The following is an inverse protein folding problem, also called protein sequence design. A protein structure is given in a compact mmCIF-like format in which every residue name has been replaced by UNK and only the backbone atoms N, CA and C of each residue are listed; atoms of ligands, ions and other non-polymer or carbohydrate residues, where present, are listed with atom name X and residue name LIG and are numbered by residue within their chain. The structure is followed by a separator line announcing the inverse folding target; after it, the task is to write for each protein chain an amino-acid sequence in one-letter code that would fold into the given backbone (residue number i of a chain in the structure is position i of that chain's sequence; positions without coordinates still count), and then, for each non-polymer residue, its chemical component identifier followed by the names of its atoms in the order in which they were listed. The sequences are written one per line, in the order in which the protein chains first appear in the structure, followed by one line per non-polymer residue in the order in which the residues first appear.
data_IF_122174712370
#
_entry.id   IF_122174712370
#
_cell.length_a   1.000
_cell.length_b   1.000
_cell.length_c   1.000
_cell.angle_alpha   90.00
_cell.angle_beta   90.00
_cell.angle_gamma   90.00
#
_symmetry.space_group_name_H-M   'P 1'
#
loop_
_entity.id
_entity.type
_entity.pdbx_description
1 polymer ?
#
# COMPACT_ATOMS: atom_id res chain seq x y z
N UNK A 1 10.71 15.08 -13.32
CA UNK A 1 11.61 15.00 -11.67
C UNK A 1 10.98 14.64 -10.43
N UNK A 2 9.90 15.05 -9.80
CA UNK A 2 9.19 15.02 -8.34
C UNK A 2 8.79 13.17 -8.39
N UNK A 3 8.57 12.71 -9.16
CA UNK A 3 8.27 11.31 -9.24
C UNK A 3 9.37 10.76 -9.05
N UNK A 4 10.80 10.90 -9.44
CA UNK A 4 11.72 10.22 -9.73
C UNK A 4 12.24 9.92 -7.95
N UNK A 5 12.30 11.26 -6.98
CA UNK A 5 12.16 11.72 -6.18
C UNK A 5 11.31 10.61 -4.98
N UNK A 6 10.25 10.46 -5.53
CA UNK A 6 9.17 9.88 -4.43
C UNK A 6 9.80 8.05 -4.74
N UNK A 7 10.56 7.51 -5.57
CA UNK A 7 10.84 6.39 -6.17
C UNK A 7 11.86 5.98 -5.18
N UNK A 8 13.33 7.20 -4.97
CA UNK A 8 14.14 6.96 -4.02
C UNK A 8 14.00 6.98 -3.11
N UNK A 9 12.93 7.89 -2.34
CA UNK A 9 11.94 7.70 -0.90
C UNK A 9 11.67 6.21 -0.24
N UNK A 10 10.90 5.96 -1.58
CA UNK A 10 10.42 4.18 -1.29
C UNK A 10 11.73 3.74 -1.38
N UNK A 11 12.53 3.28 -2.03
CA UNK A 11 13.62 2.83 -1.40
C UNK A 11 14.68 2.70 0.09
N UNK A 12 14.32 3.92 0.17
CA UNK A 12 15.43 4.59 1.54
C UNK A 12 14.49 4.04 2.52
N UNK A 13 12.89 4.12 2.38
CA UNK A 13 12.07 3.56 3.46
C UNK A 13 12.07 2.01 3.45
N UNK A 14 12.18 1.36 2.33
CA UNK A 14 12.30 -0.15 2.61
C UNK A 14 13.69 -0.36 3.42
N UNK A 15 14.90 0.42 2.66
CA UNK A 15 16.25 0.24 3.77
C UNK A 15 16.35 0.64 4.70
N UNK A 16 15.28 1.43 5.44
CA UNK A 16 15.21 2.01 6.62
C UNK A 16 14.44 0.94 7.74
N UNK A 17 13.38 -0.23 7.02
CA UNK A 17 12.64 -1.49 7.38
C UNK A 17 13.36 -2.49 7.78
N UNK A 18 14.63 -2.33 6.75
CA UNK A 18 15.35 -3.72 7.20
C UNK A 18 16.65 -3.03 8.13
N UNK A 19 17.14 -1.88 8.44
CA UNK A 19 17.41 -1.41 9.78
C UNK A 19 16.82 -1.66 11.09
N UNK A 20 15.59 -1.05 10.50
CA UNK A 20 14.42 -1.34 11.81
C UNK A 20 14.62 -2.70 12.34
N UNK A 21 14.36 -3.86 10.98
CA UNK A 21 14.63 -5.67 11.94
C UNK A 21 15.81 -5.44 12.33
N UNK A 22 17.14 -5.30 12.14
CA UNK A 22 18.26 -5.13 12.65
C UNK A 22 18.44 -5.17 13.90
N UNK A 23 17.87 -4.06 14.49
CA UNK A 23 17.87 -3.27 15.27
C UNK A 23 17.14 -3.44 16.76
N UNK A 24 15.84 -4.52 16.25
CA UNK A 24 14.58 -5.04 16.37
C UNK A 24 13.69 -3.39 16.95
N UNK A 25 14.02 -3.18 16.27
CA UNK A 25 12.66 -1.86 16.53
C UNK A 25 11.25 -1.83 15.79
N UNK A 26 10.47 -1.76 16.41
CA UNK A 26 8.99 -2.01 16.06
C UNK A 26 8.17 -0.63 15.51
N UNK A 27 8.90 0.64 16.21
CA UNK A 27 8.35 1.81 15.72
C UNK A 27 9.13 2.14 14.48
N UNK A 28 10.42 2.23 14.07
CA UNK A 28 11.09 2.24 13.20
C UNK A 28 10.17 1.85 11.78
N UNK A 29 10.20 0.27 12.29
CA UNK A 29 9.38 -0.33 11.05
C UNK A 29 8.02 0.15 10.50
N UNK A 30 7.66 0.67 11.97
CA UNK A 30 5.63 0.95 11.65
C UNK A 30 5.92 2.57 10.81
N UNK A 31 6.85 2.78 11.48
CA UNK A 31 6.45 4.50 10.82
C UNK A 31 6.98 4.26 9.60
N UNK A 32 8.11 3.45 8.94
CA UNK A 32 8.45 3.56 7.65
C UNK A 32 7.22 2.84 7.08
N UNK A 33 6.44 2.08 7.40
CA UNK A 33 5.06 1.56 6.57
C UNK A 33 4.09 2.66 5.99
N UNK A 34 4.08 2.99 7.28
CA UNK A 34 3.26 4.55 7.02
C UNK A 34 4.03 5.27 6.26
N UNK A 35 4.98 5.72 5.96
CA UNK A 35 5.75 6.29 5.30
C UNK A 35 5.72 6.01 3.68
N UNK A 36 5.77 4.42 3.20
CA UNK A 36 5.98 3.77 1.97
C UNK A 36 4.18 4.29 1.76
N UNK A 37 3.56 4.14 2.47
CA UNK A 37 1.81 3.98 2.05
C UNK A 37 1.37 5.39 1.72
N UNK A 38 1.96 6.66 2.75
CA UNK A 38 1.79 7.89 2.29
C UNK A 38 2.44 8.41 0.96
N UNK A 39 3.73 7.91 0.43
CA UNK A 39 4.67 8.18 -0.34
C UNK A 39 3.98 7.62 -1.96
N UNK A 40 3.21 6.18 -1.98
CA UNK A 40 2.89 5.51 -2.24
C UNK A 40 1.37 6.40 -3.45
N UNK A 41 0.56 6.99 -2.22
CA UNK A 41 -0.30 7.44 -2.13
C UNK A 41 0.18 9.15 -3.07
N UNK A 42 1.17 9.73 -2.73
CA UNK A 42 1.62 11.11 -3.11
C UNK A 42 1.52 10.72 -4.66
N UNK A 43 2.27 9.47 -5.25
CA UNK A 43 2.99 9.41 -6.55
C UNK A 43 1.35 8.88 -7.33
N UNK A 44 0.34 8.25 -6.70
CA UNK A 44 -0.86 7.64 -7.32
C UNK A 44 -1.58 9.11 -7.42
N UNK A 45 -1.45 10.04 -6.47
CA UNK A 45 -2.13 11.21 -7.00
C UNK A 45 -1.83 12.06 -7.83
N UNK A 46 -0.83 12.59 -7.63
CA UNK A 46 0.44 12.91 -8.44
C UNK A 46 0.14 12.89 -10.27
N UNK A 47 0.23 11.55 -10.35
CA UNK A 47 -0.34 11.27 -11.78
C UNK A 47 -1.75 11.58 -12.44
N UNK A 48 -2.76 11.86 -11.27
CA UNK A 48 -3.99 12.36 -11.65
C UNK A 48 -4.18 14.02 -11.65
N UNK A 49 -3.03 14.56 -10.69
CA UNK A 49 -3.19 16.38 -10.99
C UNK A 49 -1.80 16.69 -10.87
N UNK A 50 -2.34 17.66 -11.98
CA UNK A 50 -1.29 18.54 -12.56
C UNK A 50 -0.35 19.26 -10.99
N UNK A 51 0.66 19.37 -10.77
CA UNK A 51 1.72 19.56 -9.48
C UNK A 51 1.65 21.41 -9.65
N UNK A 52 1.37 21.64 -11.22
CA UNK A 52 1.49 22.87 -11.37
C UNK A 52 0.68 24.07 -11.02
N UNK A 53 -0.76 23.62 -10.40
CA UNK A 53 -1.91 24.03 -10.28
C UNK A 53 -2.72 23.78 -8.95
N UNK A 54 -3.41 24.61 -8.36
CA UNK A 54 -3.77 24.80 -7.07
C UNK A 54 -4.72 23.68 -6.57
N UNK A 55 -4.83 22.74 -7.32
CA UNK A 55 -4.69 20.95 -7.05
C UNK A 55 -3.79 20.23 -6.32
N UNK A 56 -2.61 21.41 -5.91
CA UNK A 56 -1.60 20.29 -4.98
C UNK A 56 -2.64 20.61 -3.55
N UNK A 57 -3.09 21.72 -3.61
CA UNK A 57 -3.86 21.73 -1.81
C UNK A 57 -4.92 20.28 -1.52
N UNK A 58 -5.43 20.14 -2.52
CA UNK A 58 -5.89 18.38 -2.95
C UNK A 58 -5.37 17.74 -2.50
N UNK A 59 -4.42 17.27 -2.82
CA UNK A 59 -2.62 16.41 -2.72
C UNK A 59 -2.57 16.31 -1.10
N UNK A 60 -2.51 17.66 -0.92
CA UNK A 60 -1.99 18.07 0.43
C UNK A 60 -2.93 17.42 1.89
N UNK A 61 -4.31 17.81 1.49
CA UNK A 61 -5.25 17.83 2.19
C UNK A 61 -5.59 16.30 2.24
N UNK A 62 -5.62 15.20 1.10
CA UNK A 62 -5.46 13.96 0.72
C UNK A 62 -4.37 13.13 1.83
N UNK A 63 -3.07 14.07 2.06
CA UNK A 63 -2.23 13.25 2.63
C UNK A 63 -2.59 13.20 3.80
N UNK A 64 -3.04 14.80 4.25
CA UNK A 64 -3.34 15.02 5.78
C UNK A 64 -4.97 14.00 6.16
N UNK A 65 -5.28 13.92 5.49
CA UNK A 65 -6.63 12.97 6.00
C UNK A 65 -5.59 11.68 5.86
N UNK A 66 -5.54 11.02 5.11
CA UNK A 66 -4.76 9.58 5.60
C UNK A 66 -3.64 9.34 6.53
N UNK A 67 -2.89 10.70 7.01
CA UNK A 67 -2.34 10.58 8.06
C UNK A 67 -2.86 10.56 9.33
N UNK A 68 -4.23 11.87 9.69
CA UNK A 68 -5.08 11.24 10.46
C UNK A 68 -5.37 10.15 11.41
N UNK A 69 -5.52 9.14 10.65
CA UNK A 69 -5.94 7.74 10.59
C UNK A 69 -4.46 6.93 11.63
N UNK A 70 -3.45 8.00 11.84
CA UNK A 70 -2.11 7.12 12.95
C UNK A 70 -2.23 8.31 14.09
N UNK A 71 -2.43 9.37 13.42
CA UNK A 71 -1.92 11.11 14.86
C UNK A 71 -3.43 10.84 15.65
N UNK A 72 -4.75 10.76 15.03
CA UNK A 72 -5.73 10.91 15.93
C UNK A 72 -6.17 10.21 17.38
N UNK A 73 -5.96 8.75 16.84
CA UNK A 73 -5.99 7.63 17.36
C UNK A 73 -5.06 7.74 19.09
N UNK A 74 -4.30 8.58 19.09
CA UNK A 74 -3.16 9.34 20.00
C UNK A 74 -3.39 10.53 20.39
N UNK A 75 -3.75 11.45 19.54
CA UNK A 75 -4.22 13.04 20.29
C UNK A 75 -5.41 13.00 20.71
N UNK A 76 -6.49 12.50 20.56
CA UNK A 76 -8.07 13.01 20.74
C UNK A 76 -8.77 11.42 20.91
N UNK A 77 -9.04 11.20 22.46
CA UNK A 77 -9.37 10.20 22.62
C UNK A 77 -10.79 10.32 22.70
N UNK A 78 -11.73 11.57 22.43
CA UNK A 78 -12.86 11.48 22.40
C UNK A 78 -13.53 11.35 20.91
N UNK A 79 -12.74 11.63 19.68
CA UNK A 79 -12.99 11.45 18.52
C UNK A 79 -12.29 10.32 17.63
N UNK A 80 -13.53 9.44 17.29
CA UNK A 80 -12.74 8.05 16.47
C UNK A 80 -12.44 8.84 15.14
N UNK A 81 -11.30 7.91 14.95
CA UNK A 81 -10.39 7.92 13.32
C UNK A 81 -11.22 8.15 11.91
N UNK A 82 -12.32 7.48 12.50
CA UNK A 82 -13.00 6.95 11.29
C UNK A 82 -14.17 8.33 11.12
N UNK A 83 -14.29 9.34 12.00
CA UNK A 83 -15.69 10.10 12.19
C UNK A 83 -15.08 11.40 11.65
N UNK A 84 -13.50 11.45 11.80
CA UNK A 84 -12.63 12.30 11.26
C UNK A 84 -12.43 12.69 9.64
N UNK A 85 -12.26 10.67 9.14
CA UNK A 85 -11.84 10.66 7.88
C UNK A 85 -13.21 10.58 7.35
N UNK A 86 -14.36 10.75 7.72
CA UNK A 86 -15.75 10.95 7.14
C UNK A 86 -15.83 12.34 6.88
N UNK A 87 -15.84 13.34 8.27
CA UNK A 87 -16.04 14.66 7.91
C UNK A 87 -15.04 15.02 6.74
N UNK A 88 -13.58 14.85 6.73
CA UNK A 88 -13.14 15.00 5.85
C UNK A 88 -13.30 14.98 4.24
N UNK A 89 -13.48 14.19 4.61
CA UNK A 89 -14.38 13.06 2.90
C UNK A 89 -15.05 13.82 2.11
N UNK A 90 -16.33 14.40 2.87
CA UNK A 90 -17.57 15.23 3.04
C UNK A 90 -16.91 16.68 2.84
N UNK A 91 -16.50 17.10 3.44
CA UNK A 91 -15.03 18.59 3.02
C UNK A 91 -14.75 18.34 1.67
N UNK A 92 -13.95 16.99 1.33
CA UNK A 92 -13.60 17.11 0.24
C UNK A 92 -14.09 16.76 -1.19
N UNK A 93 -15.29 15.90 -0.83
CA UNK A 93 -16.46 16.05 -2.06
C UNK A 93 -16.96 17.62 -2.19
N UNK A 94 -17.16 18.47 -1.18
CA UNK A 94 -17.96 19.33 -1.38
C UNK A 94 -17.03 20.29 -2.29
N UNK A 95 -15.64 20.31 -1.65
CA UNK A 95 -14.86 21.39 -2.28
C UNK A 95 -14.64 20.35 -4.36
N UNK A 96 -15.18 19.60 -4.44
CA UNK A 96 -14.84 19.26 -5.64
C UNK A 96 -16.32 19.51 -6.43
N UNK A 97 -17.45 19.94 -5.49
CA UNK A 97 -18.81 20.13 -6.19
C UNK A 97 -18.43 21.82 -7.07
N UNK A 98 -17.60 22.40 -6.09
CA UNK A 98 -17.72 24.16 -6.60
C UNK A 98 -16.32 24.22 -7.59
N UNK A 99 -15.76 23.13 -8.04
CA UNK A 99 -14.79 22.72 -9.22
C UNK A 99 -15.32 22.65 -10.23
N UNK A 100 -15.56 23.02 -11.83
CA UNK A 100 -16.23 23.41 -12.45
C UNK A 100 -15.42 22.51 -13.96
N UNK A 101 -14.10 22.07 -13.34
CA UNK A 101 -13.20 21.48 -14.51
C UNK A 101 -12.61 20.21 -13.98
N UNK A 102 -13.43 19.90 -13.16
CA UNK A 102 -12.54 18.44 -12.27
C UNK A 102 -13.56 17.04 -12.94
N UNK A 103 -13.30 16.30 -13.53
CA UNK A 103 -13.42 15.18 -14.13
C UNK A 103 -13.79 14.07 -12.87
N UNK A 104 -15.14 13.62 -13.05
CA UNK A 104 -15.60 13.32 -11.70
C UNK A 104 -15.16 11.90 -11.60
N UNK A 105 -14.38 10.91 -12.58
CA UNK A 105 -13.55 9.98 -12.46
C UNK A 105 -12.50 10.24 -11.81
N UNK A 106 -11.88 11.23 -11.81
CA UNK A 106 -10.88 11.71 -11.25
C UNK A 106 -10.91 11.59 -9.75
N UNK A 107 -12.09 12.45 -9.52
CA UNK A 107 -12.42 12.63 -8.36
C UNK A 107 -12.77 10.98 -7.43
N UNK A 108 -13.34 10.35 -7.87
CA UNK A 108 -13.87 9.00 -7.31
C UNK A 108 -12.70 8.43 -6.89
N UNK A 109 -11.30 8.08 -8.06
CA UNK A 109 -10.46 7.25 -8.10
C UNK A 109 -9.49 7.89 -6.79
N UNK A 110 -9.61 9.28 -6.89
CA UNK A 110 -8.34 9.92 -5.63
C UNK A 110 -9.57 9.37 -4.43
N UNK A 111 -10.63 9.97 -4.16
CA UNK A 111 -11.09 9.32 -2.82
C UNK A 111 -10.94 7.70 -2.73
N UNK A 112 -11.13 6.92 -3.31
CA UNK A 112 -11.17 5.65 -3.71
C UNK A 112 -9.19 4.94 -2.90
N UNK A 113 -8.70 5.91 -3.19
CA UNK A 113 -7.18 5.44 -3.35
C UNK A 113 -6.97 6.19 -2.17
N UNK A 114 -7.70 7.16 -1.46
CA UNK A 114 -7.52 7.75 -0.04
C UNK A 114 -7.88 6.67 0.77
N UNK A 115 -9.37 6.31 0.53
CA UNK A 115 -9.70 5.47 1.03
C UNK A 115 -9.01 3.80 1.96
N UNK A 116 -8.60 3.65 0.99
CA UNK A 116 -7.75 2.27 0.53
C UNK A 116 -6.10 2.44 1.91
N UNK A 117 -5.80 3.69 1.40
CA UNK A 117 -4.72 4.10 2.33
C UNK A 117 -4.81 4.50 3.58
N UNK A 118 -6.17 5.33 3.76
CA UNK A 118 -6.47 5.33 5.23
C UNK A 118 -6.52 3.95 5.79
N UNK A 119 -7.33 2.81 5.50
CA UNK A 119 -7.41 1.55 5.91
C UNK A 119 -6.49 0.93 5.95
N UNK A 120 -5.11 0.93 5.02
CA UNK A 120 -3.68 0.37 4.94
C UNK A 120 -3.16 1.05 6.45
N UNK A 121 -3.30 2.65 6.49
CA UNK A 121 -2.38 3.15 7.61
C UNK A 121 -3.52 2.46 8.87
N UNK A 122 -4.39 2.39 8.99
CA UNK A 122 -5.05 2.09 10.46
C UNK A 122 -4.56 0.77 10.60
N UNK A 123 -4.48 0.09 9.36
CA UNK A 123 -4.30 -1.68 9.71
C UNK A 123 -2.58 -1.71 10.71
N UNK A 124 -1.87 -0.89 9.54
CA UNK A 124 -0.24 -0.80 10.19
C UNK A 124 -0.10 -0.31 11.53
N UNK A 125 -0.78 0.16 12.40
CA UNK A 125 -1.43 0.73 13.82
C UNK A 125 -1.60 -0.22 14.45
N UNK A 126 -2.75 -1.28 14.44
CA UNK A 126 -3.37 -2.10 14.47
C UNK A 126 -2.38 -2.81 15.49
N UNK A 127 -3.01 -3.51 16.97
CA UNK A 127 -1.90 -4.90 17.69
C UNK A 127 -2.06 -6.06 17.02
N UNK A 128 -2.15 -6.46 15.69
CA UNK A 128 -2.43 -7.35 15.40
C UNK A 128 -1.49 -7.36 14.51
N UNK A 129 -1.21 -5.99 13.43
CA UNK A 129 0.11 -5.64 12.28
C UNK A 129 1.08 -5.53 13.36
N UNK A 130 1.48 -5.03 14.39
CA UNK A 130 2.53 -4.51 15.48
C UNK A 130 2.69 -5.95 15.81
N UNK A 131 1.97 -6.64 16.44
CA UNK A 131 2.37 -7.97 17.09
C UNK A 131 3.20 -8.84 16.18
N UNK A 132 3.01 -8.90 14.80
CA UNK A 132 3.39 -9.71 13.73
C UNK A 132 4.12 -8.78 12.64
N UNK A 133 4.57 -7.74 13.30
CA UNK A 133 5.43 -6.75 11.96
C UNK A 133 6.91 -7.37 11.28
N UNK A 134 7.77 -7.92 12.50
CA UNK A 134 8.75 -8.48 12.21
C UNK A 134 8.82 -9.34 10.98
N UNK A 135 7.57 -10.71 11.13
CA UNK A 135 7.09 -11.62 10.43
C UNK A 135 6.94 -10.80 8.84
N UNK A 136 5.80 -9.56 8.92
CA UNK A 136 5.35 -8.93 7.55
C UNK A 136 6.30 -8.36 6.85
N UNK A 137 7.52 -7.55 8.14
CA UNK A 137 8.65 -7.22 7.56
C UNK A 137 9.39 -7.58 6.01
N UNK A 138 9.85 -9.11 6.88
CA UNK A 138 10.44 -10.11 6.41
C UNK A 138 10.00 -10.87 5.11
N UNK A 139 8.60 -10.74 5.00
CA UNK A 139 7.80 -11.16 3.80
C UNK A 139 8.20 -9.92 3.10
N UNK A 140 7.46 -8.62 3.63
CA UNK A 140 8.02 -7.59 2.88
C UNK A 140 9.31 -7.65 1.89
N UNK A 141 10.69 -7.48 2.59
CA UNK A 141 11.33 -6.96 2.23
C UNK A 141 11.87 -8.40 0.91
N UNK A 142 11.89 -9.35 1.14
CA UNK A 142 11.81 -10.84 0.38
C UNK A 142 11.11 -10.52 -1.17
N UNK A 143 10.07 -10.27 -0.95
CA UNK A 143 9.21 -9.93 -2.24
C UNK A 143 9.56 -8.72 -2.80
N UNK A 144 10.02 -7.35 -2.18
CA UNK A 144 10.38 -6.28 -3.06
C UNK A 144 11.91 -6.60 -3.90
N UNK A 145 12.99 -7.73 -3.07
CA UNK A 145 14.38 -8.17 -3.56
C UNK A 145 14.18 -8.66 -4.79
N UNK A 146 12.73 -9.75 -4.83
CA UNK A 146 13.19 -10.47 -5.59
C UNK A 146 11.83 -10.13 -6.80
N UNK A 147 10.88 -9.09 -6.65
CA UNK A 147 10.61 -8.32 -7.76
C UNK A 147 11.34 -7.32 -8.37
N UNK A 148 11.92 -6.94 -7.95
CA UNK A 148 13.41 -6.16 -8.36
C UNK A 148 14.30 -6.54 -8.82
N UNK A 149 14.78 -7.67 -8.25
CA UNK A 149 15.65 -8.52 -9.28
C UNK A 149 14.28 -9.01 -10.72
N UNK A 150 13.66 -9.41 -10.80
CA UNK A 150 12.37 -9.81 -11.55
C UNK A 150 12.61 -8.92 -12.54
N UNK A 151 12.30 -7.45 -12.48
CA UNK A 151 12.58 -6.42 -12.97
C UNK A 151 13.67 -6.13 -13.57
N UNK A 152 15.10 -6.08 -12.50
CA UNK A 152 16.58 -5.93 -13.44
C UNK A 152 16.79 -6.78 -14.69
N UNK A 153 16.16 -7.91 -14.46
CA UNK A 153 16.94 -9.34 -15.44
C UNK A 153 15.77 -8.93 -16.67
N UNK A 154 14.61 -7.33 -16.74
CA UNK A 154 13.37 -7.70 -17.78
C UNK A 154 12.76 -8.77 -18.19
N UNK A 155 12.46 -9.56 -16.81
CA UNK A 155 11.81 -10.86 -16.56
C UNK A 155 10.22 -10.50 -17.35
N UNK A 156 9.95 -10.90 -18.05
CA UNK A 156 8.56 -10.60 -18.78
C UNK A 156 7.81 -11.81 -19.17
N UNK A 157 6.51 -11.98 -18.46
CA UNK A 157 5.80 -13.22 -18.36
C UNK A 157 4.58 -13.19 -19.55
N UNK A 158 4.76 -11.81 -19.80
CA UNK A 158 3.42 -11.36 -21.01
C UNK A 158 1.98 -11.99 -20.22
N UNK A 159 1.10 -12.70 -20.75
CA UNK A 159 -0.01 -13.22 -20.36
C UNK A 159 0.38 -13.83 -19.25
N UNK A 160 1.45 -14.53 -18.67
CA UNK A 160 1.89 -15.01 -17.32
C UNK A 160 1.88 -14.00 -16.53
N UNK A 161 1.89 -12.99 -16.46
CA UNK A 161 2.42 -12.19 -14.87
C UNK A 161 1.87 -12.37 -14.18
N UNK A 162 0.18 -12.24 -14.68
CA UNK A 162 -0.51 -12.85 -13.32
C UNK A 162 -0.29 -13.77 -12.50
N UNK A 163 0.24 -15.20 -12.77
CA UNK A 163 0.45 -16.47 -12.71
C UNK A 163 1.98 -16.17 -11.73
N UNK A 164 2.96 -15.67 -12.53
CA UNK A 164 3.57 -15.16 -11.88
C UNK A 164 3.84 -14.47 -10.42
N UNK A 165 3.16 -13.14 -10.68
CA UNK A 165 3.08 -12.73 -9.00
C UNK A 165 2.50 -13.35 -8.17
N UNK A 166 1.19 -14.27 -8.64
CA UNK A 166 0.75 -15.11 -7.45
C UNK A 166 1.56 -16.29 -6.99
N UNK A 167 2.18 -16.67 -7.89
CA UNK A 167 3.40 -18.07 -7.03
C UNK A 167 4.63 -17.47 -5.96
N UNK A 168 4.88 -15.99 -6.84
CA UNK A 168 5.93 -15.55 -5.89
C UNK A 168 5.11 -15.49 -4.57
N UNK A 169 4.42 -14.83 -4.75
CA UNK A 169 3.99 -14.35 -2.69
C UNK A 169 3.55 -15.57 -2.19
N UNK A 170 3.03 -16.47 -3.05
CA UNK A 170 2.54 -18.11 -2.53
C UNK A 170 3.59 -18.76 -2.09
N UNK A 171 4.89 -18.77 -2.56
CA UNK A 171 6.10 -19.11 -2.46
C UNK A 171 6.76 -18.54 -1.29
N UNK A 172 7.06 -17.31 -1.38
CA UNK A 172 7.13 -16.64 -0.10
C UNK A 172 6.48 -16.33 1.16
N UNK A 173 5.47 -16.36 0.65
CA UNK A 173 4.56 -16.29 1.97
C UNK A 173 4.26 -17.39 2.76
N UNK A 174 4.21 -18.64 2.31
CA UNK A 174 4.47 -20.29 2.70
C UNK A 174 5.34 -20.19 3.15
N UNK A 175 6.48 -20.45 2.36
CA UNK A 175 7.98 -20.44 3.04
C UNK A 175 8.42 -19.62 4.03
N UNK A 176 8.08 -18.78 4.34
CA UNK A 176 8.60 -17.48 5.16
C UNK A 176 7.27 -18.11 6.75
N UNK A 177 6.19 -18.43 6.59
CA UNK A 177 5.27 -18.90 7.73
C UNK A 177 5.60 -20.47 7.97
N UNK A 178 6.79 -21.44 7.43
CA UNK A 178 7.11 -22.58 7.68
C UNK A 178 8.18 -22.20 8.92
N UNK A 179 8.93 -21.32 9.04
CA UNK A 179 10.10 -20.65 10.02
C UNK A 179 9.52 -20.35 10.94
N UNK A 180 8.48 -19.83 11.28
CA UNK A 180 7.63 -19.40 12.46
C UNK A 180 6.19 -20.35 13.36
N UNK A 181 6.52 -21.76 12.70
CA UNK A 181 5.71 -22.87 13.50
C UNK A 181 4.09 -22.68 13.64
N UNK A 182 3.74 -21.51 12.06
CA UNK A 182 2.12 -21.30 12.56
C UNK A 182 1.67 -22.99 11.87
N UNK A 183 0.42 -22.87 12.41
CA UNK A 183 -0.60 -24.53 11.16
C UNK A 183 -0.38 -24.21 9.69
N UNK A 184 0.39 -25.46 9.50
CA UNK A 184 0.57 -25.89 7.91
C UNK A 184 -0.74 -25.21 7.30
N UNK A 185 -2.04 -26.11 7.72
CA UNK A 185 -3.35 -25.78 7.18
C UNK A 185 -3.68 -24.33 6.55
N UNK A 186 -3.66 -23.43 8.16
CA UNK A 186 -3.74 -22.11 8.07
C UNK A 186 -2.99 -21.59 6.93
N UNK A 187 -1.75 -21.66 6.98
CA UNK A 187 -0.50 -21.01 6.52
C UNK A 187 -1.36 -21.29 4.74
N UNK A 188 -1.55 -22.54 4.58
CA UNK A 188 -1.67 -22.11 2.94
C UNK A 188 -2.94 -21.88 2.75
N UNK A 189 -3.91 -21.67 3.25
CA UNK A 189 -4.99 -21.39 3.26
C UNK A 189 -4.89 -19.81 2.96
N UNK A 190 -4.43 -19.21 4.16
CA UNK A 190 -3.98 -17.87 3.67
C UNK A 190 -2.98 -17.13 2.91
N UNK A 191 -1.78 -18.01 2.87
CA UNK A 191 -0.89 -17.65 1.66
C UNK A 191 -1.24 -17.88 0.16
N UNK A 192 -2.57 -18.76 -0.12
CA UNK A 192 -3.51 -18.30 -1.06
C UNK A 192 -4.06 -17.26 -0.82
N UNK A 193 -4.73 -17.44 -0.22
CA UNK A 193 -5.79 -15.56 -0.03
C UNK A 193 -4.71 -14.71 -0.36
N UNK A 194 -4.00 -14.54 0.57
CA UNK A 194 -3.15 -12.89 0.54
C UNK A 194 -2.56 -13.24 -1.28
N UNK A 195 -2.00 -14.07 -1.95
CA UNK A 195 -1.36 -14.33 -3.19
C UNK A 195 -2.74 -14.01 -4.49
N UNK A 196 -3.66 -14.80 -3.98
CA UNK A 196 -4.93 -13.95 -4.61
C UNK A 196 -5.20 -12.38 -4.70
N UNK A 197 -5.52 -11.78 -3.40
CA UNK A 197 -5.80 -10.71 -2.97
C UNK A 197 -4.72 -9.85 -3.44
N UNK A 198 -3.91 -9.98 -3.34
CA UNK A 198 -2.60 -9.07 -4.00
C UNK A 198 -2.14 -8.76 -5.78
N UNK A 199 -2.25 -9.94 -6.40
CA UNK A 199 -2.43 -9.89 -7.72
C UNK A 199 -3.52 -9.53 -8.19
N UNK A 200 -5.09 -9.93 -7.84
CA UNK A 200 -5.93 -9.29 -8.03
C UNK A 200 -5.87 -7.62 -7.67
N UNK A 201 -5.43 -6.69 -6.53
CA UNK A 201 -5.34 -5.46 -6.15
C UNK A 201 -4.16 -4.73 -7.14
N UNK A 202 -3.18 -5.72 -7.40
CA UNK A 202 -1.83 -5.57 -8.25
C UNK A 202 -2.64 -5.05 -9.46
N UNK A 203 -3.30 -6.10 -10.32
CA UNK A 203 -3.58 -5.68 -11.31
C UNK A 203 -4.79 -4.57 -11.77
N UNK A 204 -5.50 -3.99 -10.76
CA UNK A 204 -6.43 -2.86 -10.22
C UNK A 204 -5.89 -2.02 -10.64
N UNK A 205 -4.89 -1.63 -9.66
CA UNK A 205 -3.99 -0.70 -9.50
C UNK A 205 -3.11 -0.02 -10.77
N UNK A 206 -2.68 -1.62 -11.64
CA UNK A 206 -1.90 -1.02 -12.73
C UNK A 206 -3.11 -0.70 -14.21
N UNK A 207 -4.34 -0.99 -14.13
CA UNK A 207 -5.69 -0.64 -14.82
C UNK A 207 -5.31 1.16 -14.55
N UNK A 208 -5.55 1.29 -13.34
CA UNK A 208 -5.78 2.74 -12.74
C UNK A 208 -4.50 4.19 -13.11
N UNK A 209 -3.60 3.15 -13.05
CA UNK A 209 -1.96 3.90 -13.61
C UNK A 209 -2.14 4.24 -15.46
N UNK A 210 -2.87 3.43 -16.03
CA UNK A 210 -2.41 2.84 -17.44
C UNK A 210 -3.66 4.06 -17.82
N UNK A 211 -4.89 4.60 -17.43
CA UNK A 211 -6.18 5.23 -17.63
C UNK A 211 -5.46 6.34 -17.62
N UNK A 212 -5.03 6.96 -16.66
CA UNK A 212 -4.35 8.01 -16.02
C UNK A 212 -3.01 8.68 -16.83
N UNK A 213 -2.16 7.55 -17.90
CA UNK A 213 -0.77 8.00 -18.60
C UNK A 213 0.10 8.40 -17.70
N UNK A 214 -0.22 8.15 -16.42
CA UNK A 214 0.98 7.94 -15.53
C UNK A 214 2.14 7.44 -15.69
N UNK A 215 1.87 6.33 -17.09
CA UNK A 215 2.81 5.85 -17.50
C UNK A 215 3.82 7.02 -18.43
N UNK A 216 4.32 7.54 -17.93
CA UNK A 216 5.99 7.94 -18.39
C UNK A 216 6.86 6.84 -18.76
N UNK A 217 7.21 6.54 -19.53
CA UNK A 217 8.51 5.91 -20.00
C UNK A 217 9.36 5.03 -19.61
N UNK A 218 9.07 5.48 -17.69
CA UNK A 218 10.10 4.74 -16.43
C UNK A 218 9.49 3.53 -16.41
N UNK A 219 8.99 2.51 -17.67
CA UNK A 219 8.94 1.16 -17.51
C UNK A 219 9.08 0.35 -15.88
N UNK A 220 8.68 -0.45 -15.91
CA UNK A 220 8.52 -2.15 -15.08
C UNK A 220 9.09 -1.41 -13.50
N UNK A 221 9.98 -0.52 -12.91
CA UNK A 221 9.67 -0.26 -11.71
C UNK A 221 8.68 0.46 -10.95
N UNK A 222 7.86 1.16 -11.89
CA UNK A 222 6.62 1.96 -10.58
C UNK A 222 5.77 0.20 -10.20
N UNK A 223 5.89 -0.80 -10.87
CA UNK A 223 4.93 -1.60 -10.28
C UNK A 223 5.07 -2.09 -9.60
N UNK A 224 6.33 -1.73 -8.94
CA UNK A 224 7.11 -3.41 -7.87
C UNK A 224 6.49 -2.25 -6.31
N UNK A 225 6.44 -1.47 -6.28
CA UNK A 225 5.60 -0.55 -5.46
C UNK A 225 3.96 -0.63 -4.85
N UNK A 226 3.44 -0.61 -5.91
CA UNK A 226 2.13 -1.06 -6.31
C UNK A 226 1.64 -2.29 -5.91
N UNK A 227 2.84 -3.74 -5.96
CA UNK A 227 2.86 -4.95 -5.75
C UNK A 227 3.18 -4.94 -4.05
N UNK A 228 3.64 -4.33 -4.10
CA UNK A 228 4.05 -3.93 -2.24
C UNK A 228 2.79 -3.19 -1.43
N UNK A 229 1.90 -2.02 -1.63
CA UNK A 229 1.19 -1.82 -0.75
C UNK A 229 -0.03 -2.80 -1.38
N UNK A 230 -0.32 -3.35 -2.41
CA UNK A 230 -1.17 -4.34 -2.76
C UNK A 230 -1.06 -5.74 -1.93
N UNK A 231 0.36 -6.06 -1.49
CA UNK A 231 0.70 -7.44 -0.75
C UNK A 231 0.07 -6.49 0.92
N UNK A 232 -0.14 -5.50 1.57
CA UNK A 232 -0.09 -5.15 2.87
C UNK A 232 -1.67 -5.03 2.63
N UNK A 233 -2.41 -4.26 1.71
CA UNK A 233 -3.37 -4.33 2.00
C UNK A 233 -4.35 -5.70 1.98
N UNK A 234 -3.65 -6.63 1.06
CA UNK A 234 -4.47 -8.05 0.99
C UNK A 234 -4.41 -8.35 2.20
N UNK A 235 -3.10 -8.52 3.07
CA UNK A 235 -3.12 -9.03 4.48
C UNK A 235 -4.18 -8.76 5.37
N UNK A 236 -4.48 -6.91 5.63
CA UNK A 236 -6.06 -6.79 5.97
C UNK A 236 -7.24 -7.12 5.56
N UNK A 237 -7.09 -7.15 4.14
CA UNK A 237 -8.40 -8.29 3.88
C UNK A 237 -8.95 -9.13 4.54
N UNK A 238 -7.65 -10.29 4.61
CA UNK A 238 -7.67 -11.75 4.52
C UNK A 238 -8.22 -11.66 6.29
N UNK A 239 -7.62 -10.94 7.17
CA UNK A 239 -7.74 -10.67 8.47
C UNK A 239 -9.08 -9.75 8.95
N UNK A 240 -9.33 -9.14 7.92
CA UNK A 240 -10.78 -8.06 8.37
C UNK A 240 -11.94 -9.62 7.63
N UNK A 241 -11.66 -10.00 6.82
CA UNK A 241 -12.80 -11.28 6.73
C UNK A 241 -12.83 -12.18 7.26
N UNK A 242 -11.88 -12.02 8.04
CA UNK A 242 -11.68 -13.75 9.27
C UNK A 242 -11.58 -15.19 7.59
N UNK A 243 -10.69 -14.77 7.01
CA UNK A 243 -10.89 -15.97 6.09
C UNK A 243 -10.66 -17.20 6.80
N UNK A 244 -9.02 -16.84 7.76
CA UNK A 244 -8.56 -18.01 8.04
C UNK A 244 -8.56 -17.18 9.80
N UNK A 245 -9.21 -18.10 10.46
CA UNK A 245 -9.18 -17.93 12.23
C UNK A 245 -7.78 -18.10 12.43
N UNK A 246 -6.93 -17.21 12.87
CA UNK A 246 -5.42 -17.25 13.50
C UNK A 246 -5.04 -17.67 12.48
N UNK A 247 -4.39 -16.81 11.82
CA UNK A 247 -3.76 -16.59 10.34
C UNK A 247 -1.88 -16.81 11.16
N UNK A 248 -2.14 -15.95 11.94
CA UNK A 248 -0.99 -15.78 12.85
C UNK A 248 -0.76 -16.36 14.50
#
# INVERSE_FOLDING_TARGET
MFQIQLRYFQYILSLAIFVGILISSTPLISSCFVGLTLVWLTEMLSGQFDINSDKYYVILILLLLSFSSVSFKNLFSFIEPYETFIIFLVVLMIYFLFQSDVNIFKIGNSIFITVITFLVNGYIVDPFFQENIFYIAYIFLLLLFLKTLATYFNVQFGNFQFFFNFFLIFIVFNGVSTFYDYKTVNIFIGGTSVALFTTFITHVFTKLRFEYEITSKLSNQIYVFDYMFAFVLSLYLVDALNVVNGLF
#
